data_IF_426437519418
#
_entry.id   IF_426437519418
#
_cell.length_a   1.000
_cell.length_b   1.000
_cell.length_c   1.000
_cell.angle_alpha   90.00
_cell.angle_beta   90.00
_cell.angle_gamma   90.00
#
_symmetry.space_group_name_H-M   'P 1'
#
loop_
_entity.id
_entity.type
_entity.pdbx_description
1 polymer ?
#
# COMPACT_ATOMS: atom_id res chain seq x y z
N UNK A 1 -7.56 -11.05 13.01
CA UNK A 1 -7.41 -9.56 12.85
C UNK A 1 -5.71 -9.43 12.95
N UNK A 2 -5.34 -8.66 12.33
CA UNK A 2 -3.92 -8.01 12.01
C UNK A 2 -3.98 -6.49 12.52
N UNK A 3 -3.57 -7.18 13.84
CA UNK A 3 -3.15 -6.32 14.71
C UNK A 3 -1.93 -5.01 14.46
N UNK A 4 -2.73 -4.38 13.55
CA UNK A 4 -1.45 -3.14 13.31
C UNK A 4 -0.84 -2.15 14.64
N UNK A 5 -0.15 -2.61 15.51
CA UNK A 5 0.12 -1.26 16.52
C UNK A 5 0.46 0.00 15.98
N UNK A 6 0.42 1.36 16.15
CA UNK A 6 0.59 2.49 15.55
C UNK A 6 1.91 2.51 16.19
N UNK A 7 2.64 1.94 16.40
CA UNK A 7 4.64 1.64 16.82
C UNK A 7 4.84 2.11 15.42
N UNK A 8 4.69 1.56 14.39
CA UNK A 8 5.28 1.05 13.21
C UNK A 8 4.53 1.92 12.11
N UNK A 9 3.88 3.08 12.41
CA UNK A 9 2.95 3.34 10.67
C UNK A 9 3.98 3.83 9.95
N UNK A 10 4.88 4.40 10.13
CA UNK A 10 5.85 5.40 9.51
C UNK A 10 7.33 4.07 9.06
N UNK A 11 7.16 2.69 9.46
CA UNK A 11 7.79 1.97 9.20
C UNK A 11 7.83 1.78 7.54
N UNK A 12 8.81 1.02 6.36
CA UNK A 12 8.67 0.64 4.86
C UNK A 12 7.75 -0.24 5.47
N UNK A 13 6.67 -0.52 3.72
CA UNK A 13 6.01 -1.15 3.93
C UNK A 13 6.55 -2.92 3.99
N UNK A 14 5.90 -3.92 3.96
CA UNK A 14 6.58 -5.09 4.06
C UNK A 14 6.34 -5.51 2.10
N UNK A 15 7.29 -5.91 2.30
CA UNK A 15 7.54 -6.38 0.84
C UNK A 15 5.62 -6.90 0.41
N UNK A 16 5.14 -7.86 1.09
CA UNK A 16 3.82 -8.89 1.21
C UNK A 16 2.84 -7.91 1.23
N UNK A 17 2.67 -6.97 1.81
CA UNK A 17 1.74 -5.69 1.47
C UNK A 17 2.05 -4.78 0.23
N UNK A 18 3.05 -4.41 0.05
CA UNK A 18 3.25 -4.00 -1.57
C UNK A 18 2.92 -4.83 -2.71
N UNK A 19 3.07 -6.21 -2.54
CA UNK A 19 2.98 -6.98 -3.52
C UNK A 19 1.23 -7.77 -3.36
N UNK A 20 0.46 -7.27 -1.94
CA UNK A 20 -0.71 -7.59 -2.41
C UNK A 20 -1.60 -6.60 -2.95
N UNK A 21 -1.25 -5.02 -2.16
CA UNK A 21 -1.99 -3.77 -3.51
C UNK A 21 -1.68 -4.33 -4.59
N UNK A 22 -0.72 -4.61 -5.13
CA UNK A 22 -0.59 -4.88 -6.68
C UNK A 22 -1.21 -5.54 -7.48
N UNK A 23 -1.79 -6.70 -6.65
CA UNK A 23 -2.14 -7.46 -6.79
C UNK A 23 -3.77 -7.21 -6.97
N UNK A 24 -4.19 -6.89 -6.00
CA UNK A 24 -5.34 -5.77 -5.61
C UNK A 24 -5.85 -4.62 -6.79
N UNK A 25 -4.77 -4.00 -6.82
CA UNK A 25 -4.62 -3.16 -8.18
C UNK A 25 -4.76 -3.67 -9.84
N UNK A 26 -3.86 -4.59 -9.88
CA UNK A 26 -4.28 -5.51 -11.19
C UNK A 26 -5.97 -6.39 -11.09
N UNK A 27 -6.27 -6.40 -10.28
CA UNK A 27 -7.34 -7.59 -10.46
C UNK A 27 -8.88 -6.20 -10.74
N UNK A 28 -8.41 -4.79 -10.23
CA UNK A 28 -9.50 -3.85 -10.71
C UNK A 28 -9.07 -3.07 -12.00
N UNK A 29 -7.68 -3.85 -12.82
CA UNK A 29 -7.59 -2.78 -14.23
C UNK A 29 -6.94 -1.52 -13.88
N UNK A 30 -6.75 -1.84 -12.24
CA UNK A 30 -5.86 -0.44 -11.66
C UNK A 30 -4.09 -0.52 -11.57
N UNK A 31 -3.26 0.42 -12.17
CA UNK A 31 -1.67 0.59 -11.82
C UNK A 31 -1.59 1.16 -10.30
N UNK A 32 -0.81 0.31 -9.33
CA UNK A 32 -0.68 0.91 -7.87
C UNK A 32 0.67 1.07 -7.68
N UNK A 33 1.39 1.36 -8.92
CA UNK A 33 2.20 2.75 -8.54
C UNK A 33 2.02 3.98 -9.02
N UNK A 34 1.27 3.96 -10.15
CA UNK A 34 0.52 5.41 -10.42
C UNK A 34 -1.07 6.07 -9.36
N UNK A 35 -1.46 4.95 -8.87
CA UNK A 35 -2.04 5.27 -7.72
C UNK A 35 -1.24 6.12 -6.57
N UNK A 36 -0.30 5.11 -5.89
CA UNK A 36 0.53 5.58 -5.33
C UNK A 36 1.51 6.94 -5.57
N UNK A 37 1.60 6.85 -6.43
CA UNK A 37 2.32 8.18 -6.93
C UNK A 37 1.57 9.48 -7.25
N UNK A 38 0.08 9.30 -7.56
CA UNK A 38 -1.34 10.04 -7.17
C UNK A 38 -1.81 10.68 -5.78
N UNK A 39 -1.79 9.29 -4.86
CA UNK A 39 -2.35 9.48 -3.46
C UNK A 39 -1.15 9.87 -3.17
N UNK A 40 0.16 9.68 -2.49
CA UNK A 40 0.97 9.64 -1.77
C UNK A 40 2.59 10.16 -1.86
N UNK A 41 2.41 10.84 -3.57
CA UNK A 41 3.19 11.50 -3.97
C UNK A 41 4.90 10.80 -3.88
N UNK A 42 4.80 9.54 -3.74
CA UNK A 42 5.92 8.98 -3.52
C UNK A 42 5.97 7.80 -4.71
N UNK A 43 7.19 6.69 -4.81
CA UNK A 43 7.52 5.39 -5.31
C UNK A 43 6.43 4.64 -4.42
N UNK A 44 6.50 3.28 -5.12
CA UNK A 44 5.45 2.09 -4.58
C UNK A 44 6.24 1.63 -3.50
N UNK A 45 7.25 1.21 -4.29
CA UNK A 45 8.63 0.54 -3.18
C UNK A 45 8.64 0.82 -2.20
N UNK A 46 8.80 2.75 -1.59
CA UNK A 46 9.01 3.74 -0.06
C UNK A 46 7.55 3.93 0.11
N UNK A 47 6.26 2.88 0.17
CA UNK A 47 5.56 3.39 0.72
C UNK A 47 5.85 3.03 2.24
N UNK A 48 4.79 3.28 3.01
CA UNK A 48 5.25 3.27 4.36
C UNK A 48 3.98 2.08 4.93
N UNK A 49 4.16 0.97 5.94
CA UNK A 49 3.31 0.32 6.11
C UNK A 49 1.96 0.54 6.08
N UNK A 50 1.41 1.68 6.98
CA UNK A 50 0.45 2.37 6.91
C UNK A 50 -0.12 2.95 5.74
N UNK A 51 0.50 3.34 5.26
CA UNK A 51 0.19 4.13 3.70
C UNK A 51 -0.21 3.09 2.56
N UNK A 52 0.87 1.60 2.68
CA UNK A 52 0.42 0.53 2.03
C UNK A 52 -0.59 0.42 2.65
N UNK A 53 -1.31 -0.08 4.08
CA UNK A 53 -2.76 -0.34 4.27
C UNK A 53 -3.81 0.77 3.92
N UNK A 54 -3.54 1.55 3.69
CA UNK A 54 -4.64 2.81 3.30
C UNK A 54 -5.00 2.41 1.68
N UNK A 55 -4.41 2.10 0.72
CA UNK A 55 -3.86 1.85 -0.59
C UNK A 55 -4.93 0.94 -0.81
N UNK A 56 -4.59 -0.55 0.23
CA UNK A 56 -4.89 -1.67 0.24
C UNK A 56 -6.71 -1.92 0.61
N UNK A 57 -6.67 -0.66 1.41
CA UNK A 57 -7.71 -0.09 1.81
C UNK A 57 -8.98 0.55 1.13
N UNK A 58 -8.23 1.19 0.35
CA UNK A 58 -8.84 2.09 -0.99
C UNK A 58 -9.48 1.09 -2.04
N UNK A 59 -8.28 0.14 -2.07
CA UNK A 59 -8.60 -0.61 -3.45
C UNK A 59 -9.37 -2.05 -3.13
N UNK A 60 -9.93 -2.16 -1.72
CA UNK A 60 -10.96 -3.21 -1.47
C UNK A 60 -12.47 -3.11 -1.21
#
# INVERSE_FOLDING_TARGET
MYDFTPHRANQPASDKQLCYAYDLAERQGLDAEALCSINFRKEYGDMTANEASHLIEWLR
#
